data_IF_605199494972
#
_entry.id   IF_605199494972
#
_cell.length_a   1.000
_cell.length_b   1.000
_cell.length_c   1.000
_cell.angle_alpha   90.00
_cell.angle_beta   90.00
_cell.angle_gamma   90.00
#
_symmetry.space_group_name_H-M   'P 1'
#
loop_
_entity.id
_entity.type
_entity.pdbx_description
1 polymer ?
#
# COMPACT_ATOMS: atom_id res chain seq x y z
N UNK A 1 10.37 7.89 -16.07
CA UNK A 1 9.21 7.15 -15.55
C UNK A 1 9.12 5.88 -15.63
N UNK A 2 9.86 5.24 -16.24
CA UNK A 2 9.48 3.90 -16.26
C UNK A 2 9.77 3.14 -15.02
N UNK A 3 9.00 1.92 -14.61
CA UNK A 3 9.35 0.78 -12.89
C UNK A 3 8.06 0.27 -13.25
N UNK A 4 8.30 -0.05 -11.69
CA UNK A 4 7.44 -1.65 -11.00
C UNK A 4 6.74 -0.44 -9.98
N UNK A 5 5.48 -0.35 -10.20
CA UNK A 5 4.29 0.65 -9.39
C UNK A 5 3.29 -0.64 -8.39
N UNK A 6 3.40 -0.63 -7.35
CA UNK A 6 2.17 -1.41 -6.70
C UNK A 6 2.46 -1.36 -5.20
N UNK A 7 2.30 -2.17 -4.62
CA UNK A 7 2.10 -2.38 -2.98
C UNK A 7 2.99 -3.74 -2.33
N UNK A 8 3.83 -3.95 -1.77
CA UNK A 8 4.28 -4.86 -0.49
C UNK A 8 3.46 -4.44 0.54
N UNK A 9 2.79 -6.39 1.03
CA UNK A 9 2.22 -6.82 2.25
C UNK A 9 3.58 -7.32 3.07
N UNK A 10 3.01 -6.28 4.08
CA UNK A 10 4.05 -6.83 5.38
C UNK A 10 4.52 -8.00 5.57
N UNK A 11 3.93 -8.93 5.45
CA UNK A 11 3.96 -10.31 5.19
C UNK A 11 5.49 -10.79 4.10
N UNK A 12 5.40 -10.34 3.30
CA UNK A 12 6.67 -10.25 2.58
C UNK A 12 8.13 -10.44 3.20
N UNK A 13 8.18 -10.02 4.35
CA UNK A 13 9.46 -9.63 5.31
C UNK A 13 9.52 -11.52 5.30
N UNK A 14 8.20 -12.29 5.80
CA UNK A 14 8.77 -14.08 5.86
C UNK A 14 9.17 -14.52 4.65
N UNK A 15 9.70 -14.30 3.47
CA UNK A 15 9.91 -14.61 2.11
C UNK A 15 11.91 -14.58 1.74
N UNK A 16 11.98 -13.52 3.10
CA UNK A 16 13.60 -13.21 2.74
C UNK A 16 14.13 -13.16 4.52
N UNK A 17 13.58 -13.39 5.53
CA UNK A 17 14.05 -13.27 7.02
C UNK A 17 13.40 -14.75 7.95
N UNK A 18 13.98 -15.38 8.62
CA UNK A 18 14.35 -16.75 9.01
C UNK A 18 13.20 -16.40 10.49
N UNK A 19 12.36 -15.68 10.04
CA UNK A 19 11.17 -15.17 11.62
C UNK A 19 10.13 -16.15 11.62
N UNK A 20 9.53 -16.67 12.56
CA UNK A 20 8.68 -17.19 13.31
C UNK A 20 7.79 -16.38 13.24
N UNK A 21 6.08 -16.71 12.04
CA UNK A 21 4.84 -16.31 11.97
C UNK A 21 4.11 -16.95 13.08
N UNK A 22 4.08 -16.16 13.89
CA UNK A 22 2.63 -16.32 15.03
C UNK A 22 1.29 -16.19 14.23
N UNK A 23 1.01 -15.19 14.04
CA UNK A 23 -0.33 -15.13 13.31
C UNK A 23 -0.84 -15.85 12.27
N UNK A 24 -1.63 -16.53 12.20
CA UNK A 24 -2.67 -16.72 10.97
C UNK A 24 -2.84 -15.76 9.41
N UNK A 25 -2.43 -16.41 7.93
CA UNK A 25 -2.92 -15.29 7.83
C UNK A 25 -4.15 -16.14 6.55
N UNK A 26 -4.91 -15.86 5.67
CA UNK A 26 -5.52 -16.33 4.25
C UNK A 26 -4.45 -16.78 3.92
N UNK A 27 -5.10 -17.92 2.70
CA UNK A 27 -4.45 -17.88 1.52
C UNK A 27 -4.10 -17.40 0.48
N UNK A 28 -5.60 -16.68 0.64
CA UNK A 28 -5.89 -15.63 -0.39
C UNK A 28 -4.85 -14.19 -0.15
N UNK A 29 -4.58 -14.00 0.91
CA UNK A 29 -3.24 -12.97 0.86
C UNK A 29 -2.25 -12.55 0.02
N UNK A 30 -2.14 -11.86 -0.45
CA UNK A 30 -1.20 -12.01 -1.50
C UNK A 30 0.27 -11.08 -0.38
N UNK A 31 1.32 -11.69 -1.13
CA UNK A 31 3.04 -10.77 -0.50
C UNK A 31 2.63 -9.62 -1.12
N UNK A 32 2.76 -9.42 -2.42
CA UNK A 32 3.02 -8.16 -3.30
C UNK A 32 1.74 -8.48 -4.59
N UNK A 33 2.10 -7.02 -4.95
CA UNK A 33 1.01 -6.30 -6.09
C UNK A 33 2.02 -5.57 -7.25
N UNK A 34 2.51 -6.21 -8.21
CA UNK A 34 3.03 -4.94 -8.85
C UNK A 34 2.82 -5.61 -10.09
N UNK A 35 2.63 -4.08 -10.67
CA UNK A 35 2.46 -3.40 -12.07
C UNK A 35 3.60 -2.73 -13.21
N UNK A 36 3.79 -3.24 -14.18
CA UNK A 36 4.35 -2.85 -15.14
C UNK A 36 3.93 -2.07 -16.20
N UNK A 37 3.45 -0.78 -16.12
CA UNK A 37 2.61 0.34 -16.89
C UNK A 37 3.51 0.57 -18.23
N UNK A 38 2.68 0.32 -19.57
CA UNK A 38 3.09 0.98 -20.86
C UNK A 38 2.61 1.97 -21.04
N UNK A 39 1.91 2.97 -19.92
CA UNK A 39 1.46 3.84 -20.15
C UNK A 39 1.14 4.81 -18.84
N UNK A 40 1.99 6.33 -18.84
CA UNK A 40 2.05 6.73 -17.36
C UNK A 40 1.65 8.26 -17.79
N UNK A 41 0.75 9.18 -17.31
CA UNK A 41 0.71 9.71 -16.90
C UNK A 41 1.19 10.79 -15.99
N UNK A 42 2.12 12.27 -15.70
CA UNK A 42 2.47 13.01 -15.19
C UNK A 42 2.09 14.05 -15.41
N UNK A 43 1.15 14.98 -14.20
CA UNK A 43 1.16 16.20 -13.89
C UNK A 43 1.75 16.36 -12.95
N UNK A 44 2.68 18.01 -13.12
CA UNK A 44 3.65 18.57 -13.14
C UNK A 44 2.73 19.64 -12.26
N UNK A 45 2.68 19.68 -11.28
CA UNK A 45 1.75 21.15 -11.10
C UNK A 45 2.39 22.36 -10.99
N UNK A 46 3.98 22.43 -10.34
CA UNK A 46 4.82 23.13 -10.47
C UNK A 46 5.01 24.13 -11.79
N UNK A 47 4.81 23.31 -12.85
CA UNK A 47 5.30 24.01 -13.98
C UNK A 47 3.83 23.50 -14.82
N UNK A 48 2.74 23.58 -14.17
CA UNK A 48 1.58 23.15 -14.89
C UNK A 48 1.52 22.33 -16.16
N UNK A 49 2.06 21.51 -16.38
CA UNK A 49 2.25 20.92 -17.47
C UNK A 49 2.13 19.34 -17.47
N UNK A 50 1.12 18.58 -18.25
CA UNK A 50 1.11 16.90 -18.50
C UNK A 50 1.98 16.71 -19.30
N UNK A 51 2.46 15.29 -19.10
CA UNK A 51 3.09 14.34 -19.73
C UNK A 51 2.51 13.03 -20.24
N UNK A 52 2.32 12.53 -21.29
CA UNK A 52 1.64 10.99 -21.51
C UNK A 52 3.18 10.26 -21.94
N UNK A 53 3.57 9.33 -21.36
CA UNK A 53 4.92 8.08 -21.98
C UNK A 53 4.01 7.19 -22.64
N UNK A 54 4.41 6.81 -23.56
CA UNK A 54 4.41 5.23 -23.26
C UNK A 54 5.45 4.39 -23.87
N UNK A 55 5.54 3.37 -23.51
CA UNK A 55 6.82 2.16 -23.55
C UNK A 55 5.72 1.03 -24.42
N UNK A 56 6.89 0.59 -25.00
CA UNK A 56 6.65 -0.87 -25.66
C UNK A 56 7.53 -1.62 -25.17
N UNK A 57 7.22 -2.54 -24.64
CA UNK A 57 7.61 -3.87 -23.99
C UNK A 57 8.39 -4.98 -25.14
N UNK A 58 9.36 -5.78 -25.27
CA UNK A 58 9.86 -6.50 -26.35
C UNK A 58 11.02 -7.59 -25.19
N UNK A 59 10.56 -8.80 -25.12
CA UNK A 59 10.67 -9.50 -24.64
C UNK A 59 11.84 -10.45 -25.52
N UNK A 60 12.87 -10.58 -25.36
CA UNK A 60 14.06 -12.02 -25.90
C UNK A 60 13.18 -12.86 -25.80
N UNK A 61 12.92 -14.11 -26.59
CA UNK A 61 13.15 -15.24 -26.33
C UNK A 61 14.33 -16.07 -26.27
N UNK A 62 14.94 -16.47 -25.16
CA UNK A 62 15.54 -17.51 -24.97
C UNK A 62 16.47 -18.36 -25.81
N UNK A 63 15.56 -19.11 -26.04
CA UNK A 63 15.88 -20.22 -26.81
C UNK A 63 16.02 -20.12 -28.18
N UNK A 64 15.26 -19.26 -29.11
CA UNK A 64 15.43 -18.61 -30.29
C UNK A 64 16.06 -17.39 -30.79
N UNK A 65 16.53 -16.18 -29.48
CA UNK A 65 16.93 -15.44 -30.03
C UNK A 65 16.03 -14.19 -30.86
N UNK A 66 14.74 -14.79 -30.63
CA UNK A 66 13.93 -13.57 -30.88
C UNK A 66 12.98 -12.63 -30.35
N UNK A 67 12.66 -11.66 -31.04
CA UNK A 67 11.89 -10.62 -30.08
C UNK A 67 10.54 -11.04 -30.22
N UNK A 68 9.90 -11.12 -28.86
CA UNK A 68 8.45 -10.85 -28.83
C UNK A 68 7.84 -9.60 -28.19
N UNK A 69 6.68 -8.47 -29.43
CA UNK A 69 6.45 -7.44 -28.50
C UNK A 69 5.49 -8.29 -27.52
N UNK A 70 5.29 -7.52 -26.69
CA UNK A 70 4.37 -7.86 -25.20
C UNK A 70 3.34 -6.97 -25.16
N UNK A 71 3.12 -5.74 -25.64
CA UNK A 71 2.61 -4.80 -25.35
C UNK A 71 1.99 -4.04 -26.60
N UNK A 72 2.73 -4.28 -27.49
CA UNK A 72 2.16 -3.83 -29.15
C UNK A 72 1.10 -4.04 -29.40
N UNK A 73 0.06 -3.45 -29.94
CA UNK A 73 -1.39 -3.62 -30.56
C UNK A 73 -2.03 -3.74 -29.07
N UNK A 74 -1.96 -3.87 -27.94
CA UNK A 74 -2.84 -4.07 -26.58
C UNK A 74 -4.21 -3.09 -27.02
N UNK A 75 -5.34 -3.72 -27.10
CA UNK A 75 -6.63 -2.47 -27.27
C UNK A 75 -7.15 -2.65 -25.85
N UNK A 76 -6.65 -1.67 -25.04
CA UNK A 76 -7.23 -1.02 -23.97
C UNK A 76 -8.80 -0.75 -23.19
N UNK A 77 -9.87 -1.39 -24.68
CA UNK A 77 -11.04 -0.56 -24.59
C UNK A 77 -11.53 -1.59 -24.15
N UNK A 78 -11.49 -2.43 -23.66
CA UNK A 78 -12.33 -3.76 -23.13
C UNK A 78 -13.30 -2.66 -22.15
N UNK A 79 -13.96 -4.12 -21.59
CA UNK A 79 -15.46 -3.56 -20.76
C UNK A 79 -14.63 -3.86 -19.72
N UNK A 80 -15.05 -2.41 -18.55
CA UNK A 80 -14.29 -2.29 -17.26
C UNK A 80 -15.26 -3.05 -16.45
N UNK A 81 -14.94 -3.63 -15.54
CA UNK A 81 -15.58 -4.38 -14.67
C UNK A 81 -16.02 -3.53 -13.59
N UNK A 82 -17.10 -3.28 -13.24
CA UNK A 82 -17.33 -2.25 -12.77
C UNK A 82 -17.27 -2.57 -10.73
N UNK A 83 -16.55 -1.61 -9.94
CA UNK A 83 -16.78 -1.53 -8.75
C UNK A 83 -17.85 -2.20 -7.79
N UNK A 84 -17.55 -3.38 -7.16
CA UNK A 84 -18.88 -3.85 -6.25
C UNK A 84 -18.71 -3.46 -4.92
N UNK A 85 -19.35 -2.42 -4.61
CA UNK A 85 -19.98 -2.30 -3.12
C UNK A 85 -19.79 -3.56 -1.84
N UNK A 86 -19.02 -3.61 -1.18
CA UNK A 86 -19.71 -4.27 0.10
C UNK A 86 -20.49 -4.11 0.71
N UNK A 87 -21.57 -4.30 1.31
CA UNK A 87 -22.56 -3.87 1.49
C UNK A 87 -22.60 -4.51 2.83
N UNK A 88 -21.92 -5.45 3.55
CA UNK A 88 -22.15 -5.88 4.69
C UNK A 88 -20.90 -6.42 4.79
N UNK A 89 -20.29 -6.53 6.40
CA UNK A 89 -18.98 -6.83 7.23
C UNK A 89 -19.68 -8.06 8.43
N UNK A 90 -18.85 -9.33 8.33
CA UNK A 90 -19.01 -9.88 9.42
C UNK A 90 -18.72 -9.06 10.65
N UNK A 91 -18.04 -8.61 10.98
CA UNK A 91 -16.96 -8.14 12.58
C UNK A 91 -17.08 -6.51 12.12
N UNK A 92 -16.57 -6.15 12.87
CA UNK A 92 -16.56 -4.31 12.99
C UNK A 92 -14.83 -4.30 13.14
N UNK A 93 -14.31 -5.15 14.04
CA UNK A 93 -12.57 -5.23 13.93
C UNK A 93 -12.45 -6.66 14.28
N UNK A 94 -10.97 -6.34 14.43
CA UNK A 94 -10.43 -7.86 14.40
C UNK A 94 -10.10 -8.39 16.38
N UNK A 95 -9.93 -7.43 16.80
CA UNK A 95 -9.99 -7.29 18.48
C UNK A 95 -11.36 -7.81 18.94
N UNK A 96 -11.16 -8.66 20.24
CA UNK A 96 -12.72 -8.49 21.49
C UNK A 96 -12.44 -7.33 22.06
N UNK A 97 -13.16 -6.72 22.88
CA UNK A 97 -13.28 -5.76 23.70
C UNK A 97 -12.59 -6.00 24.38
N UNK A 98 -11.72 -4.78 24.67
CA UNK A 98 -10.72 -4.85 25.58
C UNK A 98 -9.40 -5.65 25.41
N UNK A 99 -9.47 -6.25 24.37
CA UNK A 99 -8.02 -6.80 23.58
C UNK A 99 -6.78 -5.76 24.03
N UNK A 100 -7.36 -5.16 22.50
CA UNK A 100 -6.07 -3.75 22.01
C UNK A 100 -5.52 -3.20 23.62
N UNK A 101 -6.20 -2.75 24.10
CA UNK A 101 -5.78 -2.54 25.69
C UNK A 101 -5.10 -3.25 26.37
N UNK A 102 -5.61 -4.70 26.36
CA UNK A 102 -4.41 -5.55 27.33
C UNK A 102 -2.97 -5.36 26.06
N UNK A 103 -2.86 -5.77 25.04
CA UNK A 103 -1.93 -5.65 24.28
C UNK A 103 -1.04 -4.80 24.74
N UNK A 104 -1.76 -3.42 24.74
CA UNK A 104 -0.98 -1.92 24.81
C UNK A 104 -0.10 -1.93 26.08
N UNK A 105 -0.82 -2.61 27.40
CA UNK A 105 -0.43 -2.81 28.77
C UNK A 105 0.78 -4.01 28.35
N UNK A 106 0.89 -4.97 28.08
CA UNK A 106 1.66 -6.10 27.44
C UNK A 106 2.53 -5.08 27.09
N UNK A 107 2.79 -4.55 26.40
CA UNK A 107 4.07 -3.82 25.82
C UNK A 107 4.55 -2.80 26.70
N UNK A 108 4.05 -1.87 27.33
CA UNK A 108 3.96 -1.23 28.71
C UNK A 108 5.16 -1.99 29.40
N UNK A 109 4.97 -3.39 29.52
CA UNK A 109 5.71 -4.16 30.45
C UNK A 109 6.95 -5.12 29.97
N UNK A 110 7.24 -5.30 28.42
CA UNK A 110 8.24 -4.99 27.93
C UNK A 110 9.19 -4.28 27.37
N UNK A 111 8.88 -2.66 27.64
CA UNK A 111 9.44 -1.40 27.79
C UNK A 111 9.81 -1.61 29.06
N UNK A 112 9.44 -1.52 30.25
CA UNK A 112 9.86 -1.70 31.30
C UNK A 112 11.04 -2.43 31.87
N UNK A 113 11.01 -3.54 31.23
CA UNK A 113 12.13 -4.40 31.28
C UNK A 113 13.48 -4.37 30.26
N UNK A 114 12.91 -3.47 29.32
CA UNK A 114 13.94 -3.08 28.34
C UNK A 114 14.25 -3.78 27.27
N UNK A 115 12.86 -4.74 27.18
CA UNK A 115 12.93 -5.47 25.81
C UNK A 115 12.89 -4.61 24.30
N UNK A 116 11.41 -3.90 24.53
CA UNK A 116 11.81 -2.82 23.62
C UNK A 116 11.98 -1.60 24.05
N UNK A 117 12.01 -0.76 22.69
CA UNK A 117 12.22 0.23 22.38
C UNK A 117 11.42 0.97 21.98
N UNK A 118 10.50 0.41 21.08
CA UNK A 118 9.36 0.88 19.79
C UNK A 118 8.75 -0.24 19.35
N UNK A 119 7.41 -0.12 19.59
CA UNK A 119 6.54 -0.77 18.99
C UNK A 119 5.15 -0.38 18.64
N UNK A 120 4.93 -0.97 17.27
CA UNK A 120 3.56 -0.75 16.78
C UNK A 120 2.22 -1.11 17.23
N UNK A 121 1.58 -1.21 18.28
CA UNK A 121 0.50 -2.17 17.96
C UNK A 121 -0.88 -1.68 17.38
N UNK A 122 -1.05 -2.93 16.14
CA UNK A 122 -2.23 -2.67 15.21
C UNK A 122 -3.42 -2.97 15.73
N UNK A 123 -4.33 -2.40 15.21
CA UNK A 123 -5.50 -2.73 14.99
C UNK A 123 -6.41 -2.82 13.53
N UNK A 124 -7.29 -3.41 13.27
CA UNK A 124 -7.83 -3.27 11.83
C UNK A 124 -9.25 -3.49 12.12
N UNK A 125 -9.84 -2.94 11.59
CA UNK A 125 -11.85 -2.01 11.35
C UNK A 125 -12.08 -2.49 10.30
N UNK A 126 -13.31 -2.91 10.39
CA UNK A 126 -14.01 -3.15 9.03
C UNK A 126 -15.05 -2.53 8.97
N UNK A 127 -15.81 -1.96 7.78
CA UNK A 127 -16.75 -1.37 7.41
C UNK A 127 -17.43 -1.44 6.05
N UNK A 128 -18.56 -1.46 5.98
CA UNK A 128 -19.05 -1.22 4.81
C UNK A 128 -18.21 -0.08 3.58
N UNK A 129 -18.33 -0.55 2.71
CA UNK A 129 -18.29 0.31 1.87
C UNK A 129 -18.82 0.39 0.34
N UNK A 130 -19.99 1.03 0.77
CA UNK A 130 -20.56 1.32 -1.29
C UNK A 130 -20.07 2.34 -1.73
N UNK A 131 -19.17 2.90 -1.81
CA UNK A 131 -18.76 4.14 -2.15
C UNK A 131 -17.36 3.77 -2.96
N UNK A 132 -17.50 4.24 -4.40
CA UNK A 132 -16.70 4.15 -5.28
C UNK A 132 -14.87 4.50 -4.63
N UNK A 133 -13.86 3.62 -4.91
CA UNK A 133 -12.54 3.46 -4.31
C UNK A 133 -12.14 5.13 -4.90
N UNK A 134 -12.26 6.17 -6.00
CA UNK A 134 -12.07 6.95 -6.33
C UNK A 134 -12.54 7.66 -5.33
N UNK A 135 -14.19 8.14 -4.61
CA UNK A 135 -14.79 8.97 -4.06
C UNK A 135 -13.79 8.61 -2.30
N UNK A 136 -13.92 7.66 -1.97
CA UNK A 136 -12.97 7.55 -1.10
C UNK A 136 -11.90 8.00 -0.79
N UNK A 137 -10.69 7.77 -2.02
CA UNK A 137 -9.76 8.39 -2.21
C UNK A 137 -9.81 10.01 -2.11
N UNK A 138 -10.85 10.33 -2.54
CA UNK A 138 -11.36 12.23 -2.93
C UNK A 138 -11.37 12.79 -1.44
N UNK A 139 -12.26 12.09 -0.57
CA UNK A 139 -12.37 12.60 0.90
C UNK A 139 -11.19 12.39 1.81
N UNK A 140 -10.57 11.40 1.58
CA UNK A 140 -9.34 11.11 2.59
C UNK A 140 -8.40 12.02 2.31
N UNK A 141 -8.36 12.81 0.75
CA UNK A 141 -7.45 13.56 0.17
C UNK A 141 -7.45 14.77 1.04
N UNK A 142 -8.93 15.00 1.42
CA UNK A 142 -9.37 16.48 1.79
C UNK A 142 -9.36 16.67 3.32
N UNK A 143 -9.28 15.42 4.09
CA UNK A 143 -9.63 14.90 5.38
C UNK A 143 -7.99 15.37 5.78
N UNK A 144 -7.40 14.15 5.16
CA UNK A 144 -5.80 14.48 5.69
C UNK A 144 -5.08 14.55 4.64
N UNK A 145 -4.89 15.58 4.00
CA UNK A 145 -4.02 16.45 3.04
C UNK A 145 -2.52 15.48 3.25
N UNK A 146 -1.52 14.45 2.45
CA UNK A 146 -0.64 13.74 2.91
C UNK A 146 0.69 13.65 1.85
N UNK A 147 1.57 14.07 1.21
CA UNK A 147 2.78 14.26 0.55
C UNK A 147 2.71 12.93 -0.34
N UNK A 148 2.42 11.70 0.15
CA UNK A 148 2.55 10.65 -0.28
C UNK A 148 0.98 9.86 -0.50
N UNK A 149 0.11 10.56 -1.38
CA UNK A 149 -1.46 9.40 -1.76
C UNK A 149 -1.79 8.70 -2.45
N UNK A 150 -2.09 7.74 -2.11
CA UNK A 150 -2.33 6.54 -3.55
C UNK A 150 -3.69 6.15 -3.53
N UNK A 151 -3.86 5.91 -4.65
CA UNK A 151 -5.02 4.69 -4.87
C UNK A 151 -4.77 3.79 -6.18
N UNK A 152 -4.42 2.39 -5.66
CA UNK A 152 -3.88 1.47 -6.56
C UNK A 152 -5.34 0.42 -6.91
N UNK A 153 -5.36 0.10 -8.04
CA UNK A 153 -6.10 -1.06 -8.05
C UNK A 153 -5.68 -2.33 -8.06
N UNK A 154 -5.86 -3.09 -6.98
CA UNK A 154 -4.81 -4.19 -7.10
C UNK A 154 -5.31 -5.54 -7.56
N UNK A 155 -6.38 -5.25 -8.81
CA UNK A 155 -6.69 -6.63 -9.24
C UNK A 155 -8.05 -6.88 -8.06
N UNK A 156 -8.89 -8.18 -8.65
CA UNK A 156 -9.73 -9.50 -7.93
C UNK A 156 -11.04 -8.11 -7.18
N UNK A 157 -11.17 -6.95 -7.43
CA UNK A 157 -11.95 -6.12 -6.84
C UNK A 157 -11.66 -5.66 -5.44
N UNK A 158 -10.09 -5.62 -4.93
CA UNK A 158 -9.05 -5.27 -4.42
C UNK A 158 -9.00 -3.81 -4.54
N UNK A 159 -8.54 -2.74 -3.46
CA UNK A 159 -7.99 -1.54 -3.73
C UNK A 159 -7.39 -0.77 -2.56
N UNK A 160 -6.45 -0.34 -2.62
CA UNK A 160 -5.15 0.07 -1.97
C UNK A 160 -5.58 1.94 -1.62
N UNK A 161 -6.46 2.37 -0.89
CA UNK A 161 -6.93 3.73 -0.60
C UNK A 161 -5.81 4.13 0.54
N UNK A 162 -4.43 5.41 -0.15
CA UNK A 162 -3.61 5.80 1.14
C UNK A 162 -3.26 7.18 1.43
N UNK A 163 -3.36 7.29 2.24
CA UNK A 163 -2.41 9.25 2.71
C UNK A 163 -1.29 8.86 3.49
N UNK A 164 -0.10 8.62 3.12
CA UNK A 164 1.05 8.31 3.90
C UNK A 164 2.19 9.72 4.01
N UNK A 165 1.95 9.86 5.34
CA UNK A 165 2.91 10.98 5.78
C UNK A 165 4.20 11.04 5.58
N UNK A 166 4.76 9.86 5.72
CA UNK A 166 6.17 9.50 5.48
C UNK A 166 6.73 8.44 4.17
N UNK A 167 8.33 8.75 3.98
CA UNK A 167 8.67 8.55 2.97
C UNK A 167 9.61 6.97 3.39
N UNK A 168 9.48 5.74 2.75
CA UNK A 168 10.21 4.65 3.55
C UNK A 168 11.44 5.08 3.32
N UNK A 169 11.90 4.80 1.58
CA UNK A 169 13.27 5.08 1.07
C UNK A 169 13.17 5.48 -0.20
N UNK A 170 13.70 6.58 -0.53
CA UNK A 170 13.70 6.83 -1.92
C UNK A 170 15.54 6.30 -1.89
N UNK A 171 15.57 6.46 -3.83
CA UNK A 171 16.74 6.34 -4.41
C UNK A 171 17.29 7.06 -5.31
N UNK A 172 17.65 7.64 -5.82
CA UNK A 172 18.08 8.80 -6.39
C UNK A 172 19.93 8.76 -7.18
N UNK A 173 19.81 8.15 -8.29
CA UNK A 173 21.65 7.87 -8.37
C UNK A 173 21.89 6.79 -7.18
N UNK A 174 22.84 7.83 -7.06
CA UNK A 174 23.93 7.17 -5.75
C UNK A 174 23.09 7.19 -4.88
N UNK A 175 22.26 8.58 -4.41
CA UNK A 175 21.63 8.91 -2.67
C UNK A 175 20.33 8.15 -2.77
N UNK A 176 20.71 7.23 -1.25
CA UNK A 176 19.53 6.83 -0.33
C UNK A 176 19.13 7.76 0.61
N UNK A 177 18.08 7.88 0.19
CA UNK A 177 17.27 8.86 1.58
C UNK A 177 16.08 8.29 2.17
N UNK A 178 15.85 8.37 3.50
CA UNK A 178 14.87 7.66 4.32
C UNK A 178 14.42 9.23 5.56
N UNK A 179 13.02 8.75 5.75
CA UNK A 179 12.10 9.84 6.71
C UNK A 179 11.70 9.37 7.63
N UNK A 180 12.00 8.58 8.95
CA UNK A 180 11.17 8.22 9.44
C UNK A 180 10.84 8.68 10.37
N UNK A 181 9.18 8.51 10.66
CA UNK A 181 8.54 9.39 11.71
C UNK A 181 7.88 8.32 12.63
N UNK A 182 8.12 8.75 13.69
CA UNK A 182 7.02 8.25 14.83
C UNK A 182 6.00 8.76 15.27
N UNK A 183 5.00 7.52 15.73
CA UNK A 183 3.35 8.47 15.93
C UNK A 183 3.68 9.51 16.79
N UNK A 184 2.87 10.69 16.70
CA UNK A 184 3.05 12.20 17.22
C UNK A 184 0.97 11.76 17.73
N UNK A 185 1.14 12.40 19.13
CA UNK A 185 -0.45 13.03 19.82
C UNK A 185 -0.27 14.34 20.50
N UNK A 186 -1.58 14.78 20.28
CA UNK A 186 -1.19 15.88 21.21
C UNK A 186 -0.90 16.08 22.77
N UNK A 187 -0.20 16.40 23.33
CA UNK A 187 0.23 16.38 24.52
C UNK A 187 -1.41 16.60 25.39
N UNK A 188 -1.70 15.88 26.92
CA UNK A 188 -2.39 15.69 27.30
C UNK A 188 -2.30 17.24 28.18
N UNK A 189 -3.83 17.16 28.83
CA UNK A 189 -3.84 18.19 29.63
C UNK A 189 -3.71 18.43 31.16
N UNK A 190 -3.22 17.13 31.20
CA UNK A 190 -2.75 16.62 32.97
C UNK A 190 -1.19 15.76 32.93
N UNK A 191 -0.21 16.58 33.35
CA UNK A 191 1.09 15.99 33.04
C UNK A 191 1.41 14.47 33.66
#
# INVERSE_FOLDING_TARGET
>A
YLGLFGAFGYDLTFQFEDIQRYQSRSDDDRDLVLYLPDQITVADHRIEKTFCYSYEFVCRDWDSDKFSETTGGFRRTGPRKPYLPAAKVEKSCDHSEGEFAQQVEKALDYFRHGDLFEVVPGQVFYEPCVDSPASVFKRLKQSNPSPYGALINLGEQEYLVAASPEMFVRVDGSQIETCPISGTIKRGVDA
#
